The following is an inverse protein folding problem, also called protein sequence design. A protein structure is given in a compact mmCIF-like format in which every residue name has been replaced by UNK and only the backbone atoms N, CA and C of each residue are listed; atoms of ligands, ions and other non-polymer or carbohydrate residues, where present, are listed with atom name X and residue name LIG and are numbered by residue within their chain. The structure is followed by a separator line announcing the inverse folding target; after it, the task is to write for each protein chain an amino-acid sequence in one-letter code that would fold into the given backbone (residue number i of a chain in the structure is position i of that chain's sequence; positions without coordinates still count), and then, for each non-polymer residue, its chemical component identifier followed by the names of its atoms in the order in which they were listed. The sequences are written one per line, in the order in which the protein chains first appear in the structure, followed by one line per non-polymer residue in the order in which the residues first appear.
data_IF_769085056240
#
_entry.id   IF_769085056240
#
_cell.length_a   1.000
_cell.length_b   1.000
_cell.length_c   1.000
_cell.angle_alpha   90.00
_cell.angle_beta   90.00
_cell.angle_gamma   90.00
#
_symmetry.space_group_name_H-M   'P 1'
#
loop_
_entity.id
_entity.type
_entity.pdbx_description
1 polymer ?
#
# COMPACT_ATOMS: atom_id res chain seq x y z
N UNK A 1 48.09 -0.19 -5.29
CA UNK A 1 47.79 1.04 -4.83
C UNK A 1 46.25 1.09 -5.73
N UNK A 2 45.29 1.28 -5.08
CA UNK A 2 43.96 1.64 -5.35
C UNK A 2 44.06 2.74 -5.86
N UNK A 3 43.62 2.98 -7.58
CA UNK A 3 43.42 4.41 -7.87
C UNK A 3 42.10 5.16 -7.31
N UNK A 4 41.43 4.43 -6.81
CA UNK A 4 40.54 5.32 -5.76
C UNK A 4 40.81 6.21 -4.79
N UNK A 5 40.16 6.93 -4.62
CA UNK A 5 39.83 8.38 -3.27
C UNK A 5 39.05 7.97 -2.82
N UNK A 6 39.24 7.69 -1.30
CA UNK A 6 38.13 7.84 -0.69
C UNK A 6 37.46 9.05 -0.48
N UNK A 7 36.14 9.23 0.01
CA UNK A 7 35.15 10.41 0.11
C UNK A 7 34.49 10.30 0.98
N UNK A 8 34.96 10.40 2.12
CA UNK A 8 33.43 10.40 3.54
C UNK A 8 33.02 11.65 3.72
N UNK A 9 31.53 11.05 3.33
CA UNK A 9 30.51 12.34 3.91
C UNK A 9 29.97 12.40 5.24
N UNK A 10 29.88 13.38 5.53
CA UNK A 10 29.05 13.39 7.09
C UNK A 10 27.95 13.16 7.16
N UNK A 11 27.21 12.73 7.93
CA UNK A 11 25.62 12.62 8.04
C UNK A 11 24.87 14.43 8.18
N UNK A 12 24.25 14.59 7.45
CA UNK A 12 23.08 15.96 7.40
C UNK A 12 22.21 16.07 9.01
N UNK A 13 22.49 16.79 9.69
CA UNK A 13 21.46 17.14 10.68
C UNK A 13 20.16 16.98 10.27
N UNK A 14 19.24 16.12 11.18
CA UNK A 14 18.50 16.29 11.28
C UNK A 14 17.04 17.23 11.10
N UNK A 15 17.56 18.18 11.92
CA UNK A 15 17.09 19.87 11.44
C UNK A 15 17.15 20.29 9.80
N UNK A 16 18.29 20.15 9.34
CA UNK A 16 18.92 20.56 8.28
C UNK A 16 17.86 19.59 7.23
N UNK A 17 17.68 18.15 7.34
CA UNK A 17 16.73 17.19 6.72
C UNK A 17 15.35 17.77 6.82
N UNK A 18 14.87 17.97 7.97
CA UNK A 18 13.36 18.40 7.79
C UNK A 18 13.31 19.58 7.63
N UNK A 19 13.85 20.90 7.18
CA UNK A 19 13.86 21.96 6.73
C UNK A 19 13.88 22.09 5.37
N UNK A 20 14.66 21.48 4.71
CA UNK A 20 14.87 20.80 3.03
C UNK A 20 13.52 19.74 2.59
N UNK A 21 12.63 19.19 3.47
CA UNK A 21 11.96 18.81 3.31
C UNK A 21 10.45 20.00 3.15
N UNK A 22 10.84 20.07 4.00
CA UNK A 22 9.42 21.33 4.04
C UNK A 22 9.54 22.27 3.15
N UNK A 23 10.93 23.08 2.74
CA UNK A 23 11.06 23.99 1.74
C UNK A 23 10.89 22.94 0.01
N UNK A 24 11.62 22.15 -0.17
CA UNK A 24 11.94 21.88 -1.49
C UNK A 24 10.78 20.63 -1.66
N UNK A 25 9.79 20.14 -0.70
CA UNK A 25 8.84 19.06 -1.27
C UNK A 25 7.42 19.43 -0.71
N UNK A 26 7.48 20.80 0.09
CA UNK A 26 6.25 21.14 0.24
C UNK A 26 5.62 20.58 1.22
N UNK A 27 5.58 19.59 2.58
CA UNK A 27 5.42 18.77 3.58
C UNK A 27 5.30 19.76 4.58
N UNK A 28 4.18 18.68 5.54
CA UNK A 28 3.86 19.64 6.79
C UNK A 28 5.10 19.09 7.88
N UNK A 29 5.25 20.05 8.78
CA UNK A 29 5.95 19.71 9.65
C UNK A 29 5.95 18.64 10.75
N UNK A 30 4.70 17.93 10.91
CA UNK A 30 4.88 16.68 11.43
C UNK A 30 5.46 15.43 10.62
N UNK A 31 5.05 15.56 9.14
CA UNK A 31 5.97 14.58 8.20
C UNK A 31 7.15 14.69 7.99
N UNK A 32 7.51 16.21 7.76
CA UNK A 32 8.97 16.54 7.75
C UNK A 32 9.66 15.75 8.85
N UNK A 33 9.18 16.07 10.10
CA UNK A 33 10.02 15.91 11.47
C UNK A 33 10.12 14.40 11.45
N UNK A 34 8.54 13.37 11.51
CA UNK A 34 8.75 11.77 11.36
C UNK A 34 10.59 11.35 10.40
N UNK A 35 9.63 11.90 8.95
CA UNK A 35 11.00 11.34 8.01
C UNK A 35 12.26 11.93 8.66
N UNK A 36 12.43 12.64 8.77
CA UNK A 36 13.77 13.73 9.38
C UNK A 36 14.37 12.32 10.56
N UNK A 37 13.72 11.95 11.58
CA UNK A 37 14.19 11.20 12.39
C UNK A 37 14.16 9.85 11.71
N UNK A 38 13.45 9.41 10.80
CA UNK A 38 13.67 7.86 10.22
C UNK A 38 15.21 7.81 9.63
N UNK A 39 15.32 8.73 8.84
CA UNK A 39 16.04 9.00 7.69
C UNK A 39 17.88 9.14 8.65
N UNK A 40 17.81 9.56 9.74
CA UNK A 40 19.14 10.01 10.28
C UNK A 40 19.94 10.81 10.01
N UNK A 41 19.90 11.70 9.27
CA UNK A 41 20.85 12.47 8.51
C UNK A 41 20.85 12.02 6.96
N UNK A 42 20.40 10.44 6.62
CA UNK A 42 20.62 10.72 5.35
C UNK A 42 19.63 11.08 4.33
N UNK A 43 19.75 11.62 3.31
CA UNK A 43 18.81 12.66 2.10
C UNK A 43 18.29 11.09 1.45
N UNK A 44 18.79 10.67 0.85
CA UNK A 44 18.62 9.56 0.18
C UNK A 44 17.40 8.59 1.01
N UNK A 45 17.38 8.47 2.05
CA UNK A 45 16.75 7.49 2.68
C UNK A 45 15.50 8.24 3.18
N UNK A 46 15.61 9.96 3.26
CA UNK A 46 14.23 10.36 3.61
C UNK A 46 13.87 10.54 2.33
N UNK A 47 14.25 10.55 1.22
CA UNK A 47 13.34 10.04 -0.25
C UNK A 47 12.74 8.63 -0.36
N UNK A 48 13.57 7.80 -0.14
CA UNK A 48 12.85 6.82 -0.42
C UNK A 48 11.35 6.35 1.21
N UNK A 49 11.62 7.19 1.88
CA UNK A 49 10.52 7.01 3.07
C UNK A 49 9.37 7.31 2.41
N UNK A 50 9.68 9.21 1.93
CA UNK A 50 8.68 9.85 1.23
C UNK A 50 7.96 9.41 0.19
N UNK A 51 8.72 8.63 -0.29
CA UNK A 51 7.72 7.86 -1.93
C UNK A 51 7.23 6.68 -1.60
N UNK A 52 7.71 5.99 -0.51
CA UNK A 52 7.19 5.05 0.02
C UNK A 52 5.54 5.31 1.15
N UNK A 53 5.83 6.33 1.21
CA UNK A 53 4.19 7.01 1.89
C UNK A 53 3.30 7.55 1.07
N UNK A 54 3.81 7.89 -0.14
CA UNK A 54 2.94 8.26 -1.02
C UNK A 54 2.44 6.97 -2.02
N UNK A 55 3.21 6.45 -2.16
CA UNK A 55 2.86 4.86 -2.90
C UNK A 55 2.09 4.05 -1.90
N UNK A 56 2.34 3.70 -0.51
CA UNK A 56 1.32 3.26 0.21
C UNK A 56 0.16 3.80 0.51
N UNK A 57 -0.39 5.32 0.11
CA UNK A 57 -1.30 6.31 0.40
C UNK A 57 -2.02 5.86 -1.05
N UNK A 58 -1.65 6.01 -2.04
CA UNK A 58 -1.85 5.35 -3.57
C UNK A 58 -2.79 4.02 -3.45
N UNK A 59 -2.01 2.63 -3.00
CA UNK A 59 -2.67 1.41 -2.47
C UNK A 59 -3.79 1.57 -2.33
N UNK A 60 -3.61 2.30 -0.82
CA UNK A 60 -4.84 2.42 0.07
C UNK A 60 -6.10 3.19 -0.48
N UNK A 61 -6.17 3.93 -1.31
CA UNK A 61 -6.87 4.74 -2.18
C UNK A 61 -7.53 3.37 -3.44
N UNK A 62 -6.81 2.92 -3.70
CA UNK A 62 -7.03 1.72 -4.78
C UNK A 62 -7.59 0.85 -4.06
N UNK A 63 -6.79 0.35 -2.90
CA UNK A 63 -7.77 -0.84 -2.03
C UNK A 63 -9.10 -0.34 -1.66
N UNK A 64 -8.85 0.82 -1.34
CA UNK A 64 -10.57 1.82 -0.76
C UNK A 64 -11.86 1.22 -1.83
N UNK A 65 -11.20 1.76 -2.97
CA UNK A 65 -11.98 1.91 -4.49
C UNK A 65 -12.38 0.36 -4.90
N UNK A 66 -11.52 -0.55 -4.92
CA UNK A 66 -12.27 -1.94 -5.12
C UNK A 66 -12.85 -2.46 -4.34
N UNK A 67 -12.55 -2.37 -3.08
CA UNK A 67 -13.75 -2.58 -2.06
C UNK A 67 -15.17 -2.50 -2.36
N UNK A 68 -15.33 -0.95 -2.53
CA UNK A 68 -16.63 0.00 -2.34
C UNK A 68 -17.33 -0.18 -3.88
N UNK A 69 -16.39 -0.85 -4.90
CA UNK A 69 -16.83 -0.67 -6.13
C UNK A 69 -17.58 -2.79 -5.88
N UNK A 70 -16.50 -3.62 -5.21
CA UNK A 70 -16.87 -4.79 -5.20
C UNK A 70 -18.09 -5.17 -4.35
N UNK A 71 -18.37 -4.31 -2.88
CA UNK A 71 -19.68 -4.36 -2.38
C UNK A 71 -20.63 -3.73 -2.67
N UNK A 72 -20.78 -2.55 -3.68
CA UNK A 72 -21.76 -2.11 -4.73
C UNK A 72 -22.13 -3.33 -6.19
N UNK A 73 -21.07 -4.24 -6.31
CA UNK A 73 -21.30 -5.00 -7.51
C UNK A 73 -21.33 -4.06 -8.93
N UNK A 74 -20.53 -2.95 -8.82
CA UNK A 74 -20.01 -2.00 -9.97
C UNK A 74 -19.27 -2.52 -11.02
N UNK A 75 -19.75 -3.50 -12.05
CA UNK A 75 -18.89 -4.02 -12.79
C UNK A 75 -17.79 -2.91 -13.80
N UNK A 76 -18.66 -2.33 -14.24
CA UNK A 76 -18.36 -1.60 -15.31
C UNK A 76 -16.78 -0.29 -14.71
N UNK A 77 -17.42 0.31 -13.71
CA UNK A 77 -16.30 1.01 -12.91
C UNK A 77 -15.08 0.24 -12.47
N UNK A 78 -15.51 -1.12 -11.62
CA UNK A 78 -14.39 -2.30 -11.37
C UNK A 78 -13.39 -2.56 -12.89
N UNK A 79 -13.97 -2.64 -13.94
CA UNK A 79 -13.31 -2.66 -15.24
C UNK A 79 -12.66 -1.63 -15.12
N UNK A 80 -12.99 -0.13 -15.42
CA UNK A 80 -11.88 1.26 -15.46
C UNK A 80 -11.37 1.05 -14.57
N UNK A 81 -11.15 0.80 -13.36
CA UNK A 81 -10.38 0.59 -12.30
C UNK A 81 -9.06 -0.54 -12.88
N UNK A 82 -9.32 -1.77 -12.86
CA UNK A 82 -8.64 -2.72 -14.09
C UNK A 82 -7.53 -2.07 -14.99
N UNK A 83 -7.97 -1.26 -15.32
CA UNK A 83 -7.11 -0.49 -16.31
C UNK A 83 -6.91 0.49 -16.10
N UNK A 84 -6.92 1.38 -14.86
CA UNK A 84 -5.96 1.98 -14.26
C UNK A 84 -4.54 1.30 -13.90
N UNK A 85 -5.04 0.21 -12.54
CA UNK A 85 -4.10 -0.62 -12.09
C UNK A 85 -3.02 -1.10 -13.23
N UNK A 86 -3.88 -1.68 -14.42
CA UNK A 86 -2.97 -2.17 -15.29
C UNK A 86 -1.79 -1.32 -16.10
N UNK A 87 -1.83 0.06 -15.87
CA UNK A 87 -0.96 1.21 -16.08
C UNK A 87 0.12 1.32 -15.23
N UNK A 88 -0.09 0.57 -14.07
CA UNK A 88 1.45 0.73 -12.88
C UNK A 88 2.03 -0.74 -13.41
N UNK A 89 3.86 -0.16 -13.79
CA UNK A 89 4.41 -1.01 -13.42
C UNK A 89 4.13 -1.92 -12.85
N UNK A 90 4.79 -3.58 -13.23
CA UNK A 90 4.65 -4.70 -12.60
C UNK A 90 5.32 -4.91 -11.64
N UNK A 91 6.19 -4.26 -10.66
CA UNK A 91 6.74 -4.29 -9.29
C UNK A 91 5.68 -3.08 -8.53
N UNK A 92 5.47 -2.24 -8.95
CA UNK A 92 4.49 -1.33 -8.24
C UNK A 92 3.17 -2.31 -8.36
N UNK A 93 2.46 -2.95 -9.25
CA UNK A 93 1.15 -3.91 -8.92
C UNK A 93 1.54 -5.00 -8.34
N UNK A 94 2.68 -5.67 -7.78
CA UNK A 94 3.05 -6.76 -6.71
C UNK A 94 3.18 -6.03 -5.54
N UNK A 95 3.80 -4.57 -5.61
CA UNK A 95 3.85 -4.57 -4.12
C UNK A 95 2.54 -3.78 -3.66
N UNK A 96 1.80 -3.62 -4.65
CA UNK A 96 -0.15 -2.82 -4.27
C UNK A 96 -0.60 -4.08 -3.91
N UNK A 97 -0.50 -5.61 -4.42
CA UNK A 97 -1.05 -6.68 -3.92
C UNK A 97 -0.29 -6.89 -2.83
N UNK A 98 0.71 -6.68 -2.44
CA UNK A 98 0.92 -6.95 -1.07
C UNK A 98 0.77 -6.04 0.30
N UNK A 99 0.44 -4.90 -0.28
CA UNK A 99 -0.24 -3.52 0.54
C UNK A 99 -1.63 -4.17 0.72
N UNK A 100 -2.53 -4.84 -0.11
CA UNK A 100 -4.18 -5.34 -0.80
C UNK A 100 -3.65 -6.98 0.99
N UNK A 101 -2.65 -7.28 0.41
CA UNK A 101 -2.98 -8.25 1.90
C UNK A 101 -2.18 -8.50 3.43
N UNK A 102 -1.98 -7.09 3.00
CA UNK A 102 -1.65 -6.01 4.56
C UNK A 102 -2.96 -5.81 4.52
N UNK A 103 -3.72 -5.08 4.35
CA UNK A 103 -4.26 -4.27 4.93
C UNK A 103 -5.90 -5.45 5.16
N UNK A 104 -6.01 -6.86 4.28
CA UNK A 104 -6.93 -7.55 5.02
C UNK A 104 -6.80 -8.49 6.22
N UNK A 105 -5.82 -8.59 6.30
CA UNK A 105 -4.89 -9.12 7.13
C UNK A 105 -5.08 -8.11 8.76
N UNK A 106 -4.85 -6.80 8.28
CA UNK A 106 -5.31 -5.73 9.58
C UNK A 106 -6.79 -5.62 9.70
N UNK A 107 -7.17 -5.46 8.97
CA UNK A 107 -8.85 -5.30 9.05
C UNK A 107 -9.30 -6.58 9.49
N UNK A 108 -8.63 -8.26 9.61
CA UNK A 108 -9.27 -9.05 10.35
C UNK A 108 -9.10 -8.95 12.16
N UNK A 109 -7.76 -8.78 11.83
CA UNK A 109 -6.95 -8.43 13.79
C UNK A 109 -8.04 -7.07 14.16
N UNK A 110 -8.07 -5.97 13.52
CA UNK A 110 -9.47 -4.96 14.15
C UNK A 110 -10.33 -5.76 14.65
N UNK A 111 -11.14 -6.79 13.83
CA UNK A 111 -12.57 -7.39 14.26
C UNK A 111 -11.66 -8.00 16.17
N UNK A 112 -10.68 -8.30 16.84
CA UNK A 112 -10.26 -8.99 17.42
C UNK A 112 -10.49 -7.94 18.46
N UNK A 113 -10.58 -6.50 18.58
CA UNK A 113 -10.53 -5.44 19.57
C UNK A 113 -9.36 -5.59 20.20
N UNK A 114 -7.73 -6.10 19.41
CA UNK A 114 -6.88 -5.90 20.43
C UNK A 114 -5.78 -4.74 19.64
N UNK A 115 -5.81 -3.29 19.65
CA UNK A 115 -4.95 -2.61 19.54
C UNK A 115 -3.76 -2.68 19.26
N UNK A 116 -3.33 -3.63 20.18
CA UNK A 116 -1.37 -3.88 20.50
C UNK A 116 -1.40 -4.75 18.99
N UNK A 117 -2.16 -5.77 18.36
CA UNK A 117 -2.01 -6.52 17.25
C UNK A 117 -2.34 -5.31 15.60
N UNK A 118 -2.74 -4.71 15.88
CA UNK A 118 -2.84 -3.38 14.66
C UNK A 118 -1.76 -2.56 14.28
N UNK A 119 -1.30 -2.91 13.34
CA UNK A 119 0.04 -1.86 12.71
C UNK A 119 -0.40 -0.76 11.49
N UNK A 120 -1.77 -0.07 12.23
CA UNK A 120 -2.43 0.09 10.94
C UNK A 120 -1.92 2.07 11.09
N UNK A 121 -2.21 2.81 10.26
CA UNK A 121 -1.71 4.15 9.98
C UNK A 121 -3.51 4.83 10.45
N UNK A 122 -3.09 6.19 10.61
CA UNK A 122 -4.85 6.80 11.04
C UNK A 122 -5.65 6.33 9.85
N UNK A 123 -5.01 7.01 8.48
CA UNK A 123 -5.66 6.80 7.48
C UNK A 123 -6.30 5.11 7.20
N UNK A 124 -5.53 4.33 7.20
CA UNK A 124 -5.81 2.85 7.35
C UNK A 124 -6.89 2.29 8.39
N UNK A 125 -6.39 2.82 9.49
CA UNK A 125 -7.92 2.55 10.57
C UNK A 125 -9.20 3.36 10.89
N UNK A 126 -9.26 4.25 9.81
CA UNK A 126 -10.15 5.24 9.65
C UNK A 126 -11.46 4.37 8.44
N UNK A 127 -10.58 3.89 7.66
CA UNK A 127 -11.15 2.72 6.60
C UNK A 127 -11.61 1.70 7.41
N UNK A 128 -10.50 0.84 8.28
CA UNK A 128 -11.06 -0.02 9.04
C UNK A 128 -12.23 -0.21 9.78
N UNK A 129 -12.39 1.03 10.78
CA UNK A 129 -13.52 0.81 11.28
C UNK A 129 -15.06 0.31 10.90
N UNK A 130 -15.32 0.56 9.11
CA UNK A 130 -16.14 0.61 8.44
C UNK A 130 -16.54 -0.56 7.51
N UNK A 131 -14.78 -1.06 7.21
CA UNK A 131 -15.06 -2.22 6.52
C UNK A 131 -14.33 -3.54 7.28
N UNK A 132 -14.01 -3.80 8.57
CA UNK A 132 -13.74 -5.18 8.82
C UNK A 132 -14.45 -5.73 9.24
N UNK A 133 -15.61 -5.27 9.51
CA UNK A 133 -16.60 -6.10 9.56
C UNK A 133 -17.42 -6.92 8.01
N UNK A 134 -16.77 -6.96 6.96
CA UNK A 134 -16.57 -7.63 5.95
C UNK A 134 -15.71 -8.59 5.82
N UNK A 135 -15.01 -8.58 6.50
CA UNK A 135 -13.73 -9.92 6.43
C UNK A 135 -13.55 -10.35 7.42
N UNK A 136 -13.91 -12.07 7.05
CA UNK A 136 -14.05 -12.69 8.73
C UNK A 136 -13.56 -14.34 8.39
N UNK A 137 -13.74 -15.42 9.23
CA UNK A 137 -12.86 -16.25 8.82
C UNK A 137 -13.39 -17.56 7.75
N UNK A 138 -14.64 -16.83 6.85
CA UNK A 138 -14.87 -17.48 5.70
C UNK A 138 -14.53 -17.31 4.88
N UNK A 139 -14.45 -15.83 4.90
CA UNK A 139 -13.72 -14.86 3.31
C UNK A 139 -12.17 -14.86 2.95
N UNK A 140 -11.40 -14.37 3.98
CA UNK A 140 -10.34 -13.89 4.62
C UNK A 140 -8.90 -14.79 3.81
N UNK A 141 -8.96 -16.49 3.80
CA UNK A 141 -8.13 -17.14 3.27
C UNK A 141 -7.91 -17.15 2.15
N UNK A 142 -9.90 -16.89 1.45
CA UNK A 142 -9.88 -17.02 -0.36
C UNK A 142 -9.65 -16.07 -0.67
N UNK A 143 -9.50 -14.57 0.16
CA UNK A 143 -9.19 -13.54 -0.70
C UNK A 143 -7.53 -13.25 -0.45
N UNK A 144 -6.92 -13.48 0.53
CA UNK A 144 -5.72 -13.82 0.25
C UNK A 144 -4.78 -14.32 -0.67
N UNK A 145 -5.33 -16.06 -0.54
CA UNK A 145 -5.19 -16.58 -1.73
C UNK A 145 -5.31 -15.97 -3.45
N UNK A 146 -6.54 -15.41 -3.43
CA UNK A 146 -6.65 -14.39 -4.80
C UNK A 146 -5.76 -13.34 -5.47
N UNK A 147 -5.40 -13.26 -3.66
CA UNK A 147 -4.30 -11.79 -4.36
C UNK A 147 -3.02 -12.12 -4.31
N UNK A 148 -2.28 -13.18 -3.59
CA UNK A 148 -1.74 -14.28 -3.65
C UNK A 148 -1.52 -14.28 -5.19
N UNK A 149 -1.93 -15.55 -6.02
CA UNK A 149 -2.59 -15.82 -6.91
C UNK A 149 -2.11 -14.96 -8.31
N UNK A 150 -3.09 -13.71 -7.71
CA UNK A 150 -2.85 -12.78 -9.19
C UNK A 150 -1.60 -12.17 -8.96
N UNK A 151 -0.61 -11.90 -7.89
CA UNK A 151 0.13 -11.68 -7.81
C UNK A 151 1.47 -12.69 -8.41
N UNK A 152 1.23 -13.60 -8.51
CA UNK A 152 2.20 -14.85 -9.12
C UNK A 152 1.45 -15.02 -11.06
N UNK A 153 0.55 -14.23 -10.99
CA UNK A 153 0.14 -14.45 -12.82
C UNK A 153 1.02 -13.01 -13.52
N UNK A 154 1.10 -11.72 -12.72
CA UNK A 154 1.73 -10.54 -12.98
C UNK A 154 3.30 -10.82 -12.89
N UNK A 155 3.77 -11.84 -12.04
CA UNK A 155 5.14 -12.44 -12.20
C UNK A 155 5.63 -12.86 -13.73
N UNK A 156 4.51 -13.60 -13.69
CA UNK A 156 4.66 -14.82 -14.73
C UNK A 156 4.57 -13.62 -16.35
N UNK A 157 4.03 -12.32 -16.57
CA UNK A 157 3.74 -11.58 -17.26
C UNK A 157 2.42 -11.83 -17.92
N UNK A 158 1.31 -12.01 -17.07
CA UNK A 158 0.04 -12.09 -17.60
C UNK A 158 -0.53 -10.70 -18.01
N UNK A 159 -1.58 -10.57 -18.57
CA UNK A 159 -2.20 -9.40 -18.84
C UNK A 159 -2.16 -8.72 -17.73
N UNK A 160 -1.89 -7.40 -17.16
CA UNK A 160 -2.98 -6.99 -16.16
C UNK A 160 -4.64 -6.57 -15.92
N UNK A 161 -4.48 -5.82 -17.14
CA UNK A 161 -6.11 -5.98 -17.31
C UNK A 161 -6.74 -6.82 -16.97
N UNK A 162 -6.57 -8.36 -17.45
CA UNK A 162 -7.13 -9.48 -17.21
C UNK A 162 -7.05 -10.18 -16.20
N UNK A 163 -6.18 -10.00 -15.33
CA UNK A 163 -5.92 -10.07 -14.04
C UNK A 163 -6.21 -9.27 -12.80
N UNK A 164 -6.12 -8.61 -13.00
CA UNK A 164 -7.26 -7.21 -12.02
C UNK A 164 -8.38 -7.05 -12.27
N UNK A 165 -9.36 -7.59 -13.47
CA UNK A 165 -10.83 -7.34 -13.63
C UNK A 165 -11.19 -9.04 -12.96
N UNK A 166 -10.24 -9.76 -13.06
CA UNK A 166 -11.00 -11.35 -12.86
C UNK A 166 -10.96 -11.08 -11.21
N UNK A 167 -9.72 -10.90 -10.63
CA UNK A 167 -9.90 -10.96 -9.46
C UNK A 167 -10.17 -9.77 -9.11
N UNK A 168 -10.69 -8.92 -9.75
CA UNK A 168 -12.29 -7.57 -8.85
C UNK A 168 -13.41 -8.57 -8.96
N UNK A 169 -13.80 -9.59 -10.08
CA UNK A 169 -14.89 -9.89 -9.89
C UNK A 169 -15.18 -11.17 -8.89
N UNK A 170 -14.28 -11.82 -8.85
CA UNK A 170 -13.88 -12.48 -7.54
C UNK A 170 -14.25 -12.01 -6.12
N UNK A 171 -13.53 -11.13 -5.82
CA UNK A 171 -13.98 -10.11 -4.52
C UNK A 171 -15.23 -9.79 -4.49
N UNK A 172 -15.76 -9.33 -5.57
CA UNK A 172 -17.69 -9.35 -5.29
C UNK A 172 -18.09 -10.76 -4.44
N UNK A 173 -18.13 -12.07 -5.21
CA UNK A 173 -18.09 -13.25 -4.30
C UNK A 173 -17.49 -13.29 -3.40
N UNK A 174 -16.83 -13.32 -2.81
CA UNK A 174 -16.01 -13.29 -2.01
C UNK A 174 -16.35 -12.49 -0.52
N UNK A 175 -16.72 -11.31 -0.73
CA UNK A 175 -16.88 -10.44 0.26
C UNK A 175 -18.42 -10.71 0.61
N UNK A 176 -19.02 -11.25 -0.20
CA UNK A 176 -20.43 -11.59 0.81
C UNK A 176 -20.77 -12.89 1.35
N UNK A 177 -19.48 -13.95 1.76
CA UNK A 177 -19.07 -15.12 2.02
C UNK A 177 -19.67 -14.72 3.90
N UNK A 178 -20.34 -15.45 4.54
CA UNK A 178 -20.50 -14.89 6.04
C UNK A 178 -20.09 -16.52 6.80
#
# INVERSE_FOLDING_TARGET
RSRAQRIDFKKIDNEEVKKALIERRLLDENTAHRIARIAGGNWNLALEELDSGNENRQHLDMFIMLMRLAYMRNIHDLKKWSEVVATFGREKQKRMLDYFMHMLRESFMYNFRQPELSYMTQDEEDFAKNFARFINEANIIDISDLFEESKKFIAQNANPKIVFFDMALKVIVLLIRK
#
